data_IF_882009087055
#
_entry.id   IF_882009087055
#
_cell.length_a   1.000
_cell.length_b   1.000
_cell.length_c   1.000
_cell.angle_alpha   90.00
_cell.angle_beta   90.00
_cell.angle_gamma   90.00
#
_symmetry.space_group_name_H-M   'P 1'
#
loop_
_entity.id
_entity.type
_entity.pdbx_description
1 polymer ?
#
# COMPACT_ATOMS: atom_id res chain seq x y z
N UNK A 1 2.37 12.09 5.80
CA UNK A 1 3.37 11.82 6.70
C UNK A 1 4.48 12.67 6.27
N UNK A 2 5.11 13.12 7.03
CA UNK A 2 6.85 13.46 7.14
C UNK A 2 7.64 12.26 6.77
N UNK A 3 8.27 12.69 5.58
CA UNK A 3 9.16 10.88 5.08
C UNK A 3 10.56 10.96 5.04
N UNK A 4 10.66 12.14 5.92
CA UNK A 4 12.65 12.20 6.14
C UNK A 4 13.07 11.98 7.44
N UNK A 5 12.03 11.97 8.04
CA UNK A 5 12.21 11.16 9.49
C UNK A 5 12.64 9.83 9.80
N UNK A 6 12.79 8.87 8.38
CA UNK A 6 13.51 7.67 8.56
C UNK A 6 12.31 6.54 9.29
N UNK A 7 11.67 7.49 9.67
CA UNK A 7 9.70 6.13 10.29
C UNK A 7 9.28 5.30 9.05
N UNK A 8 8.75 4.60 8.84
CA UNK A 8 8.46 3.92 8.19
C UNK A 8 6.50 3.97 8.40
N UNK A 9 5.72 4.89 7.60
CA UNK A 9 4.43 5.40 8.20
C UNK A 9 3.64 3.93 7.15
N UNK A 10 2.50 3.39 8.02
CA UNK A 10 1.69 2.67 7.87
C UNK A 10 0.36 2.62 8.32
N UNK A 11 -0.94 2.44 7.32
CA UNK A 11 -1.92 2.19 8.22
C UNK A 11 -2.61 0.90 7.78
N UNK A 12 -3.99 0.54 8.35
CA UNK A 12 -5.08 -0.46 8.20
C UNK A 12 -6.18 0.08 7.77
N UNK A 13 -6.68 -0.75 6.77
CA UNK A 13 -8.09 -0.72 6.02
C UNK A 13 -8.95 -1.77 7.11
N UNK A 14 -9.85 -1.62 7.40
CA UNK A 14 -10.60 -2.87 7.32
C UNK A 14 -12.09 -2.75 6.15
N UNK A 15 -12.26 -3.82 5.24
CA UNK A 15 -12.93 -4.13 4.89
C UNK A 15 -14.61 -4.01 5.02
N UNK A 16 -15.81 -4.39 4.35
CA UNK A 16 -16.91 -4.74 5.00
C UNK A 16 -17.29 -5.88 4.75
N UNK A 17 -16.61 -6.60 3.83
CA UNK A 17 -16.42 -7.93 4.06
C UNK A 17 -15.58 -8.64 3.32
N UNK A 18 -15.10 -10.12 3.83
CA UNK A 18 -13.69 -10.73 3.08
C UNK A 18 -14.04 -10.57 1.63
N UNK A 19 -12.66 -10.14 1.00
CA UNK A 19 -12.77 -10.16 -0.43
C UNK A 19 -11.79 -11.09 -1.49
N UNK A 20 -11.47 -11.70 -1.98
CA UNK A 20 -10.33 -12.25 -2.95
C UNK A 20 -9.04 -11.06 -3.25
N UNK A 21 -8.25 -10.60 -2.73
CA UNK A 21 -7.50 -9.37 -3.35
C UNK A 21 -6.99 -10.00 -4.56
N UNK A 22 -7.50 -9.00 -5.78
CA UNK A 22 -6.92 -8.89 -7.02
C UNK A 22 -5.57 -7.69 -7.58
N UNK A 23 -6.46 -6.94 -6.71
CA UNK A 23 -5.86 -5.46 -7.54
C UNK A 23 -5.72 -4.49 -6.46
N UNK A 24 -4.77 -3.38 -6.39
CA UNK A 24 -4.79 -2.01 -5.43
C UNK A 24 -4.76 -1.14 -6.60
N UNK A 25 -5.46 0.00 -6.36
CA UNK A 25 -5.07 0.88 -6.86
C UNK A 25 -4.79 2.01 -5.58
N UNK A 26 -4.04 3.16 -5.84
CA UNK A 26 -3.09 4.02 -5.50
C UNK A 26 -3.12 5.49 -6.43
N UNK A 27 -3.56 6.76 -5.56
CA UNK A 27 -3.78 7.88 -6.32
C UNK A 27 -2.79 8.82 -5.30
N UNK A 28 -2.59 9.96 -6.42
CA UNK A 28 -1.45 10.67 -5.59
C UNK A 28 -1.59 11.68 -6.68
N UNK A 29 -2.11 12.89 -5.86
CA UNK A 29 -3.06 14.03 -6.63
C UNK A 29 -2.38 15.64 -5.58
N UNK A 30 -1.56 15.31 -4.48
CA UNK A 30 -1.19 16.02 -3.88
C UNK A 30 0.60 17.06 -4.47
N UNK A 31 0.00 18.32 -4.58
CA UNK A 31 1.30 18.93 -5.28
C UNK A 31 2.67 19.35 -4.39
N UNK A 32 2.27 19.43 -3.40
CA UNK A 32 3.28 19.66 -2.15
C UNK A 32 3.44 18.64 -1.39
N UNK A 33 3.13 17.65 -2.02
CA UNK A 33 3.78 16.04 -1.42
C UNK A 33 4.24 15.18 -2.31
N UNK A 34 5.60 14.60 -1.70
CA UNK A 34 5.83 13.30 -2.37
C UNK A 34 5.25 12.27 -2.45
N UNK A 35 5.33 11.35 -3.64
CA UNK A 35 4.69 9.99 -3.51
C UNK A 35 5.08 8.96 -2.61
N UNK A 36 4.95 7.64 -2.31
CA UNK A 36 6.12 6.42 -1.57
C UNK A 36 6.28 5.73 -2.75
N UNK A 37 7.18 5.18 -2.57
CA UNK A 37 7.84 4.50 -3.63
C UNK A 37 7.68 3.06 -3.48
N UNK A 38 8.20 2.33 -2.47
CA UNK A 38 8.35 1.15 -2.60
C UNK A 38 7.09 0.95 -1.14
N UNK A 39 5.99 0.20 -1.22
CA UNK A 39 5.09 -0.25 -0.33
C UNK A 39 4.75 -1.61 -0.60
N UNK A 40 4.57 -2.40 0.63
CA UNK A 40 4.23 -3.64 0.97
C UNK A 40 2.49 -3.73 1.59
N UNK A 41 1.61 -4.51 0.67
CA UNK A 41 1.02 -4.59 0.57
C UNK A 41 1.00 -5.99 1.52
N UNK A 42 -0.23 -6.18 2.97
CA UNK A 42 -0.23 -6.95 4.01
C UNK A 42 -1.70 -7.72 3.98
N UNK A 43 -1.63 -8.81 4.67
CA UNK A 43 -3.40 -8.86 4.41
C UNK A 43 -3.61 -9.80 6.04
N UNK A 44 -5.14 -9.54 6.36
CA UNK A 44 -5.66 -10.58 7.59
C UNK A 44 -6.72 -10.92 7.55
N UNK A 45 -7.24 -11.91 8.65
CA UNK A 45 -8.97 -12.06 8.40
C UNK A 45 -8.82 -11.17 9.96
N UNK A 46 -8.25 -11.38 10.66
CA UNK A 46 -8.15 -10.67 12.15
C UNK A 46 -7.51 -9.06 12.59
N UNK A 47 -8.29 -8.42 13.04
CA UNK A 47 -7.87 -7.31 13.48
C UNK A 47 -7.89 -7.11 15.16
N UNK A 48 -7.14 -6.66 16.02
CA UNK A 48 -5.38 -6.42 15.81
C UNK A 48 -4.90 -7.58 15.68
N UNK A 49 -3.73 -8.22 15.07
CA UNK A 49 -2.94 -8.51 14.88
C UNK A 49 -1.57 -8.70 14.57
N UNK A 50 -0.86 -9.27 15.20
CA UNK A 50 0.84 -8.93 14.70
C UNK A 50 0.67 -10.07 13.95
N UNK A 51 0.58 -10.77 13.47
CA UNK A 51 0.57 -11.73 11.63
C UNK A 51 0.46 -11.23 10.52
N UNK A 52 0.84 -10.99 9.61
CA UNK A 52 0.17 -10.16 8.86
C UNK A 52 0.65 -11.03 7.59
N UNK A 53 0.02 -11.38 6.45
CA UNK A 53 0.58 -11.96 5.44
C UNK A 53 1.43 -11.18 4.10
N UNK A 54 1.76 -10.99 3.67
CA UNK A 54 2.69 -10.35 2.92
C UNK A 54 1.93 -10.88 1.36
N UNK A 55 0.97 -10.27 0.59
CA UNK A 55 -0.05 -10.18 -0.13
C UNK A 55 1.00 -9.64 -1.82
N UNK A 56 1.90 -8.68 -1.52
CA UNK A 56 3.06 -8.43 -2.63
C UNK A 56 3.43 -7.23 -2.40
N UNK A 57 4.92 -6.80 -2.95
CA UNK A 57 6.06 -5.90 -2.64
C UNK A 57 4.85 -5.22 -4.61
N UNK A 58 5.19 -3.59 -4.39
CA UNK A 58 5.05 -2.55 -5.08
C UNK A 58 5.71 -1.53 -5.35
N UNK A 59 6.09 -0.87 -6.21
CA UNK A 59 7.46 0.14 -6.88
C UNK A 59 6.20 0.95 -7.75
N UNK A 60 6.04 1.99 -7.13
CA UNK A 60 4.96 3.26 -7.55
C UNK A 60 6.14 4.44 -8.70
N UNK A 61 5.18 4.82 -9.72
CA UNK A 61 6.23 5.83 -10.32
C UNK A 61 5.64 7.32 -9.85
N UNK A 62 6.68 8.15 -10.19
CA UNK A 62 6.61 9.21 -9.23
C UNK A 62 5.70 10.41 -10.35
N UNK A 63 5.54 9.73 -11.76
CA UNK A 63 5.20 11.02 -12.95
C UNK A 63 3.45 10.61 -12.84
N UNK A 64 2.68 9.44 -12.70
CA UNK A 64 1.71 9.02 -12.86
C UNK A 64 0.38 8.52 -11.51
N UNK A 65 -0.55 9.86 -11.31
CA UNK A 65 -0.80 10.12 -10.39
C UNK A 65 -1.72 8.73 -10.13
N UNK A 66 -2.80 8.13 -10.68
CA UNK A 66 -3.25 6.67 -11.04
C UNK A 66 -2.64 6.10 -10.95
N UNK A 67 -2.56 4.81 -10.47
CA UNK A 67 -1.96 3.05 -10.75
C UNK A 67 -2.47 2.26 -10.02
N UNK A 68 -2.69 1.39 -10.81
CA UNK A 68 -3.66 -0.17 -10.49
C UNK A 68 -2.26 -1.18 -10.66
N UNK A 69 -1.89 -2.08 -9.42
CA UNK A 69 -1.43 -2.56 -9.32
C UNK A 69 -1.72 -4.40 -9.32
N UNK A 70 -1.43 -5.01 -10.06
CA UNK A 70 -1.85 -6.48 -9.98
C UNK A 70 -0.91 -7.15 -9.17
N UNK A 71 -1.67 -7.88 -8.28
CA UNK A 71 -1.43 -9.07 -7.30
C UNK A 71 -1.54 -10.12 -6.82
N UNK A 72 -2.58 -10.42 -8.32
CA UNK A 72 -3.08 -12.00 -8.44
C UNK A 72 -2.11 -13.16 -8.94
N UNK A 73 -0.86 -12.59 -9.31
CA UNK A 73 0.70 -13.41 -9.42
C UNK A 73 1.09 -14.24 -7.66
N UNK A 74 1.01 -13.08 -6.98
CA UNK A 74 1.50 -14.06 -5.59
C UNK A 74 0.34 -14.65 -5.04
N UNK A 75 -1.11 -14.20 -5.20
CA UNK A 75 -2.14 -14.91 -5.04
C UNK A 75 -2.54 -16.72 -6.03
N UNK A 76 -2.25 -16.31 -6.83
CA UNK A 76 -2.26 -17.73 -8.06
C UNK A 76 -1.51 -19.01 -7.16
N UNK A 77 -0.08 -18.66 -6.55
CA UNK A 77 0.54 -19.56 -6.33
C UNK A 77 -0.12 -20.07 -4.49
N UNK A 78 -0.85 -18.94 -4.17
CA UNK A 78 -1.30 -19.29 -3.14
C UNK A 78 -3.22 -18.77 -2.80
N UNK A 79 -3.62 -19.46 -2.89
CA UNK A 79 -5.14 -18.70 -3.34
C UNK A 79 -6.01 -18.85 -2.06
N UNK A 80 -5.64 -19.79 -1.07
CA UNK A 80 -6.40 -19.15 0.58
C UNK A 80 -5.59 -17.54 0.87
N UNK A 81 -4.62 -17.91 0.50
CA UNK A 81 -3.73 -16.62 1.27
C UNK A 81 -4.81 -15.36 0.71
N UNK A 82 -4.97 -14.67 0.00
CA UNK A 82 -5.42 -13.70 -0.62
C UNK A 82 -6.68 -13.61 -0.16
N UNK A 83 -7.93 -14.56 0.63
CA UNK A 83 -8.58 -14.09 1.31
C UNK A 83 -8.61 -12.86 2.25
N UNK A 84 -8.61 -11.85 2.51
CA UNK A 84 -8.59 -10.58 3.41
C UNK A 84 -9.76 -10.21 3.94
N UNK A 85 -9.82 -9.40 5.00
CA UNK A 85 -10.63 -8.99 5.77
C UNK A 85 -10.06 -7.20 6.57
N UNK A 86 -9.10 -7.49 6.49
CA UNK A 86 -8.09 -6.12 6.93
C UNK A 86 -6.87 -6.15 5.58
N UNK A 87 -6.18 -4.96 5.27
CA UNK A 87 -5.43 -4.54 4.58
C UNK A 87 -4.49 -3.69 5.42
N UNK A 88 -3.30 -3.58 5.37
CA UNK A 88 -1.85 -2.79 5.83
C UNK A 88 -1.13 -2.61 4.72
N UNK A 89 -1.03 -1.64 4.74
CA UNK A 89 -0.43 -0.64 3.89
C UNK A 89 1.03 -0.41 4.57
N UNK A 90 2.08 -0.60 4.36
CA UNK A 90 3.32 -0.52 4.84
C UNK A 90 4.51 0.49 4.11
N UNK A 91 4.79 1.93 4.31
CA UNK A 91 5.64 3.00 3.19
C UNK A 91 6.95 1.91 3.67
N UNK A 92 8.16 1.63 2.62
CA UNK A 92 9.06 1.40 2.73
C UNK A 92 10.27 2.71 2.19
N UNK A 93 9.68 3.12 1.27
CA UNK A 93 10.38 4.74 0.79
C UNK A 93 9.44 5.56 -0.02
N UNK A 94 10.02 6.27 -0.56
CA UNK A 94 9.70 7.77 -0.97
C UNK A 94 10.30 7.72 -1.85
N UNK A 95 9.54 8.93 -2.99
CA UNK A 95 10.44 9.71 -4.23
C UNK A 95 11.01 11.24 -3.75
N UNK A 96 12.02 11.22 -4.14
CA UNK A 96 13.14 12.39 -3.68
C UNK A 96 12.80 13.28 -4.97
N UNK A 97 11.98 13.69 -4.75
CA UNK A 97 11.47 14.52 -5.96
C UNK A 97 10.75 16.01 -5.38
N UNK A 98 11.37 17.11 -5.66
CA UNK A 98 11.39 18.78 -5.27
C UNK A 98 11.87 19.02 -3.85
N UNK A 99 12.50 17.32 -2.92
CA UNK A 99 12.66 17.94 -1.46
C UNK A 99 11.54 17.82 -0.85
N UNK A 100 10.44 17.71 -1.11
CA UNK A 100 9.17 17.48 -0.49
C UNK A 100 9.22 16.97 1.27
N UNK A 101 8.90 17.67 2.23
CA UNK A 101 9.54 17.11 3.63
C UNK A 101 7.94 15.55 3.99
N UNK A 102 7.17 15.92 3.03
CA UNK A 102 5.79 14.62 3.69
C UNK A 102 5.42 14.26 2.54
N UNK A 103 4.92 12.85 2.60
CA UNK A 103 4.56 11.94 1.63
C UNK A 103 2.84 12.19 1.84
N UNK A 104 2.30 11.78 1.01
CA UNK A 104 0.35 11.53 0.95
C UNK A 104 -0.07 10.79 0.12
N UNK A 105 -0.98 9.46 0.50
CA UNK A 105 -1.53 9.22 -0.74
C UNK A 105 -2.72 9.76 -0.25
N UNK A 106 -3.27 9.72 -1.82
CA UNK A 106 -4.89 11.05 -1.46
C UNK A 106 -6.07 9.89 -1.63
N UNK A 107 -5.43 9.05 -2.08
CA UNK A 107 -6.59 7.49 -2.29
C UNK A 107 -5.99 6.59 -2.48
N UNK A 108 -7.03 5.19 -1.49
CA UNK A 108 -6.49 4.18 -1.82
C UNK A 108 -7.83 3.32 -1.89
N UNK A 109 -8.15 2.06 -2.92
CA UNK A 109 -9.01 1.63 -3.34
C UNK A 109 -8.82 -0.12 -4.15
#
# INVERSE_FOLDING_TARGET
>A
ADCQTGVRPWFVVSLLESIYLEHIGLVFKELFASSFRHLQILGSMKYPTEQWRLLGEIETSPTDPFQLFDLSSSCRHHPDKCWVLFIKVRALSHHEVEENPYCAITRFQ
#
